data_IF_143537834855
#
_entry.id   IF_143537834855
#
_cell.length_a   1.000
_cell.length_b   1.000
_cell.length_c   1.000
_cell.angle_alpha   90.00
_cell.angle_beta   90.00
_cell.angle_gamma   90.00
#
_symmetry.space_group_name_H-M   'P 1'
#
loop_
_entity.id
_entity.type
_entity.pdbx_description
1 polymer ?
#
# COMPACT_ATOMS: atom_id res chain seq x y z
N UNK A 1 21.32 1.96 6.51
CA UNK A 1 20.66 1.22 5.21
C UNK A 1 19.21 0.85 5.61
N UNK A 2 18.30 0.64 7.29
CA UNK A 2 17.19 1.08 7.65
C UNK A 2 16.11 1.51 6.88
N UNK A 3 17.08 3.23 6.71
CA UNK A 3 16.02 4.25 5.82
C UNK A 3 15.40 3.74 4.22
N UNK A 4 16.54 3.29 3.41
CA UNK A 4 16.16 2.58 2.36
C UNK A 4 15.67 1.53 1.94
N UNK A 5 15.42 0.61 3.30
CA UNK A 5 14.55 -0.41 3.11
C UNK A 5 13.43 -0.22 3.33
N UNK A 6 13.06 0.83 4.40
CA UNK A 6 11.76 0.96 4.39
C UNK A 6 11.25 1.89 3.31
N UNK A 7 11.69 2.97 2.76
CA UNK A 7 11.62 3.67 1.95
C UNK A 7 11.06 2.61 0.29
N UNK A 8 11.68 1.77 0.29
CA UNK A 8 11.33 0.66 -1.15
C UNK A 8 10.51 -0.01 -0.58
N UNK A 9 10.20 -0.62 0.78
CA UNK A 9 8.76 -1.50 1.52
C UNK A 9 7.13 -0.59 0.87
N UNK A 10 7.70 0.96 1.73
CA UNK A 10 6.68 1.46 1.70
C UNK A 10 5.89 2.40 0.24
N UNK A 11 6.69 2.31 -0.82
CA UNK A 11 6.73 2.36 -1.90
C UNK A 11 5.52 1.67 -2.79
N UNK A 12 6.04 0.44 -2.84
CA UNK A 12 4.62 0.15 -3.79
C UNK A 12 3.42 -0.08 -3.01
N UNK A 13 3.25 0.05 -1.74
CA UNK A 13 1.73 0.25 -0.70
C UNK A 13 1.53 1.50 -1.35
N UNK A 14 2.29 2.81 -0.81
CA UNK A 14 1.94 4.04 -0.86
C UNK A 14 1.72 4.47 -2.48
N UNK A 15 1.75 3.80 -3.30
CA UNK A 15 1.68 4.04 -5.44
C UNK A 15 0.43 3.19 -5.43
N UNK A 16 0.10 1.66 -5.07
CA UNK A 16 -1.06 1.10 -5.15
C UNK A 16 -2.22 2.01 -4.79
N UNK A 17 -2.20 2.53 -3.27
CA UNK A 17 -3.15 3.61 -2.22
C UNK A 17 -3.73 4.64 -2.88
N UNK A 18 -2.23 5.08 -3.58
CA UNK A 18 -2.71 6.62 -4.39
C UNK A 18 -3.48 6.47 -5.22
N UNK A 19 -3.28 5.29 -6.32
CA UNK A 19 -3.73 4.44 -7.80
C UNK A 19 -5.31 4.47 -7.82
N UNK A 20 -5.89 3.51 -6.30
CA UNK A 20 -6.47 3.05 -6.34
C UNK A 20 -7.56 4.40 -5.43
N UNK A 21 -7.11 4.86 -5.01
CA UNK A 21 -7.79 6.46 -4.02
C UNK A 21 -8.35 7.54 -5.37
N UNK A 22 -6.85 7.92 -6.55
CA UNK A 22 -7.21 8.80 -7.31
C UNK A 22 -8.43 8.40 -8.21
N UNK A 23 -8.51 6.76 -8.68
CA UNK A 23 -9.50 6.35 -9.24
C UNK A 23 -11.10 6.33 -8.91
N UNK A 24 -11.03 5.88 -7.55
CA UNK A 24 -11.95 5.87 -7.13
C UNK A 24 -12.93 7.74 -6.62
N UNK A 25 -11.68 8.62 -6.78
CA UNK A 25 -11.88 9.87 -6.40
C UNK A 25 -12.59 10.64 -7.37
N UNK A 26 -11.78 9.77 -8.50
CA UNK A 26 -12.60 10.77 -10.16
C UNK A 26 -13.47 10.40 -10.77
N UNK A 27 -14.08 9.15 -10.20
CA UNK A 27 -15.45 8.24 -10.20
C UNK A 27 -16.36 9.24 -9.73
N UNK A 28 -15.91 9.70 -8.53
CA UNK A 28 -16.86 10.07 -7.21
C UNK A 28 -17.27 11.73 -7.75
N UNK A 29 -16.09 12.14 -8.55
CA UNK A 29 -16.05 13.34 -9.32
C UNK A 29 -16.70 13.85 -10.16
N UNK A 30 -17.20 12.65 -11.32
CA UNK A 30 -17.63 12.47 -12.22
C UNK A 30 -19.51 12.54 -12.34
N UNK A 31 -19.52 11.54 -11.48
CA UNK A 31 -20.90 10.68 -10.91
C UNK A 31 -21.62 11.73 -10.09
N UNK A 32 -21.28 13.03 -9.95
CA UNK A 32 -21.51 13.67 -8.72
C UNK A 32 -21.58 13.16 -7.28
N UNK A 33 -21.79 12.20 -7.54
CA UNK A 33 -22.07 10.89 -6.07
C UNK A 33 -21.44 11.34 -4.97
N UNK A 34 -21.59 12.26 -3.70
CA UNK A 34 -20.72 12.61 -2.78
C UNK A 34 -21.44 11.86 -1.57
N UNK A 35 -21.83 10.64 -1.43
CA UNK A 35 -22.83 9.60 -0.08
C UNK A 35 -21.18 9.08 -0.08
N UNK A 36 -20.47 9.93 1.19
CA UNK A 36 -19.25 8.84 2.04
C UNK A 36 -19.07 7.80 2.14
N UNK A 37 -20.25 6.94 2.71
CA UNK A 37 -20.11 5.47 2.97
C UNK A 37 -20.38 4.91 1.92
N UNK A 38 -20.34 5.09 0.64
CA UNK A 38 -20.25 4.17 -0.65
C UNK A 38 -18.96 4.70 -1.22
N UNK A 39 -18.20 5.41 -0.75
CA UNK A 39 -16.74 6.02 -1.05
C UNK A 39 -15.75 4.68 0.01
N UNK A 40 -16.45 4.64 1.01
CA UNK A 40 -15.61 3.59 2.29
C UNK A 40 -15.15 2.51 1.57
N UNK A 41 -16.20 1.41 1.01
CA UNK A 41 -16.15 0.13 0.76
C UNK A 41 -15.18 -0.33 -0.40
N UNK A 42 -15.33 0.46 -1.71
CA UNK A 42 -14.41 0.18 -2.34
C UNK A 42 -12.83 0.44 -2.04
N UNK A 43 -13.02 1.73 -1.67
CA UNK A 43 -11.39 1.76 -0.61
C UNK A 43 -10.70 1.40 0.15
N UNK A 44 -11.54 0.51 1.12
CA UNK A 44 -10.65 -0.27 1.97
C UNK A 44 -11.20 -1.87 1.21
N UNK A 45 -11.44 -1.98 0.47
CA UNK A 45 -11.49 -3.21 -0.35
C UNK A 45 -10.51 -3.09 -0.96
N UNK A 46 -9.86 -2.27 -1.89
CA UNK A 46 -8.72 -2.13 -2.81
C UNK A 46 -7.60 -2.14 -1.74
N UNK A 47 -7.74 -1.38 -0.69
CA UNK A 47 -6.09 -1.50 -0.30
C UNK A 47 -6.41 -2.52 0.67
N UNK A 48 -7.55 -3.27 0.78
CA UNK A 48 -7.06 -4.86 1.54
C UNK A 48 -6.32 -5.85 0.70
N UNK A 49 -6.94 -5.14 -0.86
CA UNK A 49 -6.54 -6.56 -1.77
C UNK A 49 -4.88 -6.53 -1.56
N UNK A 50 -4.52 -4.79 -1.89
CA UNK A 50 -3.09 -4.68 -2.32
C UNK A 50 -1.94 -4.98 -0.58
N UNK A 51 -2.65 -4.61 0.13
CA UNK A 51 -1.97 -5.75 1.25
C UNK A 51 -2.05 -6.72 1.43
N UNK A 52 -2.72 -8.21 0.80
CA UNK A 52 -2.63 -9.21 1.13
C UNK A 52 -1.50 -9.70 0.00
N UNK A 53 -1.85 -8.85 -1.24
CA UNK A 53 -0.92 -9.08 -2.36
C UNK A 53 0.47 -8.91 -2.09
N UNK A 54 1.01 -7.92 -1.22
CA UNK A 54 2.10 -7.07 -0.72
C UNK A 54 2.52 -7.67 0.25
N UNK A 55 1.38 -8.41 0.80
CA UNK A 55 2.22 -9.30 2.26
C UNK A 55 3.83 -10.01 2.20
N UNK A 56 3.44 -11.60 1.36
CA UNK A 56 4.46 -12.23 1.21
C UNK A 56 5.80 -11.30 0.92
N UNK A 57 5.58 -10.48 -0.22
CA UNK A 57 6.97 -9.36 -0.23
C UNK A 57 7.74 -8.84 0.83
N UNK A 58 7.04 -8.01 1.55
CA UNK A 58 7.06 -7.42 2.73
C UNK A 58 8.30 -8.18 3.13
N UNK A 59 7.06 -9.13 3.64
CA UNK A 59 8.10 -10.50 4.76
C UNK A 59 9.04 -10.73 4.39
N UNK A 60 9.47 -11.54 2.93
CA UNK A 60 10.62 -11.39 2.49
C UNK A 60 12.18 -10.19 2.68
N UNK A 61 11.45 -9.00 2.38
CA UNK A 61 12.47 -7.90 2.45
C UNK A 61 12.69 -7.46 4.24
N UNK A 62 11.66 -7.57 5.32
CA UNK A 62 11.56 -7.52 6.46
C UNK A 62 12.57 -8.58 6.79
N UNK A 63 12.73 -9.93 6.50
CA UNK A 63 13.61 -11.25 6.72
C UNK A 63 15.17 -10.63 5.99
N UNK A 64 15.67 -10.13 4.73
CA UNK A 64 16.50 -9.78 4.18
C UNK A 64 16.95 -8.48 5.19
N UNK A 65 16.20 -7.62 5.67
CA UNK A 65 16.88 -6.65 6.00
C UNK A 65 17.56 -6.92 7.75
N UNK A 66 16.83 -8.36 8.32
CA UNK A 66 17.39 -8.91 9.72
C UNK A 66 18.06 -9.64 9.17
N UNK A 67 18.54 -10.04 8.55
CA UNK A 67 19.62 -11.00 7.87
C UNK A 67 21.49 -9.90 7.94
N UNK A 68 20.92 -9.13 7.04
CA UNK A 68 21.73 -8.00 6.97
C UNK A 68 22.27 -7.81 8.49
N UNK A 69 21.42 -6.96 9.52
CA UNK A 69 21.43 -6.89 10.90
C UNK A 69 22.06 -7.56 11.57
N UNK A 70 22.27 -8.83 11.35
CA UNK A 70 22.92 -10.01 11.86
C UNK A 70 24.01 -10.17 11.58
N UNK A 71 24.44 -10.12 10.34
CA UNK A 71 25.21 -10.29 9.62
C UNK A 71 26.20 -8.90 10.18
N UNK A 72 25.79 -8.20 10.13
CA UNK A 72 26.46 -6.81 10.18
C UNK A 72 27.05 -6.15 11.46
N UNK A 73 26.85 -7.43 12.28
CA UNK A 73 27.71 -7.54 13.81
C UNK A 73 28.50 -8.70 13.99
#
# INVERSE_FOLDING_TARGET
>A
MALMYTLVLSAPILGAGLIVGLVVSLVQAVTQVQEQTLSFVPKIAAMLLVAIALMAWMIMKLSDFALEMFTAF
#
